data_IF_177438123190
#
_entry.id   IF_177438123190
#
_cell.length_a   1.000
_cell.length_b   1.000
_cell.length_c   1.000
_cell.angle_alpha   90.00
_cell.angle_beta   90.00
_cell.angle_gamma   90.00
#
_symmetry.space_group_name_H-M   'P 1'
#
loop_
_entity.id
_entity.type
_entity.pdbx_description
1 polymer ?
#
# COMPACT_ATOMS: atom_id res chain seq x y z
N UNK A 1 8.39 -14.41 -19.37
CA UNK A 1 7.15 -14.77 -18.91
C UNK A 1 6.33 -13.39 -19.00
N UNK A 2 6.05 -13.25 -19.97
CA UNK A 2 5.01 -11.78 -20.45
C UNK A 2 4.38 -10.92 -19.38
N UNK A 3 4.64 -10.11 -19.25
CA UNK A 3 4.55 -9.49 -17.65
C UNK A 3 5.47 -9.23 -16.51
N UNK A 4 6.39 -10.32 -17.14
CA UNK A 4 7.36 -10.84 -15.93
C UNK A 4 8.68 -10.21 -16.12
N UNK A 5 9.34 -10.99 -16.86
CA UNK A 5 10.32 -11.06 -17.51
C UNK A 5 10.58 -9.02 -17.95
N UNK A 6 9.67 -8.90 -18.44
CA UNK A 6 9.78 -7.12 -19.54
C UNK A 6 9.94 -6.64 -18.54
N UNK A 7 9.41 -6.38 -17.20
CA UNK A 7 9.70 -5.87 -16.04
C UNK A 7 10.83 -5.88 -15.54
N UNK A 8 11.72 -6.61 -15.47
CA UNK A 8 12.81 -7.32 -15.02
C UNK A 8 14.03 -6.40 -16.22
N UNK A 9 13.88 -6.16 -17.32
CA UNK A 9 14.82 -5.92 -18.13
C UNK A 9 16.17 -4.49 -17.61
N UNK A 10 17.12 -5.16 -17.67
CA UNK A 10 18.57 -4.01 -16.68
C UNK A 10 18.83 -3.30 -18.04
N UNK A 11 18.38 -3.56 -19.33
CA UNK A 11 18.63 -2.70 -20.53
C UNK A 11 17.37 -1.69 -20.67
N UNK A 12 16.37 -2.45 -20.76
CA UNK A 12 15.19 -0.91 -20.07
C UNK A 12 15.40 0.16 -18.96
N UNK A 13 15.85 -0.65 -18.20
CA UNK A 13 16.35 0.68 -16.65
C UNK A 13 17.03 1.41 -17.11
N UNK A 14 18.40 0.54 -17.56
CA UNK A 14 19.31 1.52 -17.97
C UNK A 14 19.05 2.82 -18.75
N UNK A 15 17.89 2.23 -20.09
CA UNK A 15 17.39 3.38 -20.79
C UNK A 15 16.61 4.61 -19.90
N UNK A 16 15.88 3.81 -19.47
CA UNK A 16 14.96 4.61 -18.39
C UNK A 16 15.96 5.47 -17.80
N UNK A 17 16.46 5.42 -16.99
CA UNK A 17 17.77 6.11 -16.37
C UNK A 17 18.25 7.01 -16.91
N UNK A 18 18.80 6.80 -18.37
CA UNK A 18 20.01 7.48 -19.44
C UNK A 18 18.72 8.48 -19.41
N UNK A 19 17.51 8.66 -19.95
CA UNK A 19 16.59 9.46 -20.20
C UNK A 19 16.44 10.25 -19.01
N UNK A 20 16.15 9.62 -17.90
CA UNK A 20 16.00 10.28 -16.53
C UNK A 20 17.23 11.83 -16.32
N UNK A 21 18.34 11.44 -16.89
CA UNK A 21 19.30 12.38 -16.61
C UNK A 21 19.34 12.97 -17.53
N UNK A 22 19.23 12.98 -18.73
CA UNK A 22 18.97 13.95 -19.78
C UNK A 22 17.95 15.14 -19.70
N UNK A 23 16.74 14.75 -18.76
CA UNK A 23 15.57 15.48 -18.51
C UNK A 23 16.06 16.45 -17.24
N UNK A 24 16.06 15.57 -15.69
CA UNK A 24 16.43 16.32 -15.01
C UNK A 24 17.70 17.61 -14.97
N UNK A 25 16.97 18.56 -14.22
CA UNK A 25 17.82 19.63 -14.12
C UNK A 25 19.15 20.09 -13.20
N UNK A 26 20.15 19.40 -13.81
CA UNK A 26 20.98 19.08 -12.41
C UNK A 26 21.54 20.35 -11.62
N UNK A 27 21.23 21.40 -11.42
CA UNK A 27 20.71 22.28 -10.54
C UNK A 27 19.76 22.07 -9.73
N UNK A 28 18.86 21.61 -9.40
CA UNK A 28 17.57 20.99 -9.03
C UNK A 28 17.78 19.35 -8.04
N UNK A 29 17.43 19.61 -6.96
CA UNK A 29 17.66 18.79 -6.40
C UNK A 29 16.29 18.08 -5.91
N UNK A 30 16.12 16.49 -6.32
CA UNK A 30 15.02 16.41 -6.27
C UNK A 30 14.81 15.16 -5.50
N UNK A 31 13.79 15.27 -4.78
CA UNK A 31 13.44 13.95 -3.32
C UNK A 31 12.30 13.34 -3.73
N UNK A 32 12.06 11.82 -3.90
CA UNK A 32 10.79 11.51 -3.67
C UNK A 32 10.77 9.95 -2.89
N UNK A 33 9.98 10.44 -2.30
CA UNK A 33 9.93 9.60 -0.71
C UNK A 33 8.43 8.09 -1.39
N UNK A 34 9.93 7.12 -1.16
CA UNK A 34 9.47 5.70 -1.52
C UNK A 34 8.80 5.48 -0.38
N UNK A 35 7.07 4.91 0.02
CA UNK A 35 6.89 4.07 1.55
C UNK A 35 5.84 2.86 1.08
N UNK A 36 6.75 2.34 -0.09
CA UNK A 36 5.60 0.99 0.00
C UNK A 36 7.40 0.10 0.19
N UNK A 37 7.42 -1.36 0.82
CA UNK A 37 8.41 -1.99 1.51
C UNK A 37 9.00 -2.81 0.03
N UNK A 38 7.26 -3.06 -0.39
CA UNK A 38 7.41 -3.64 -2.01
C UNK A 38 8.77 -3.12 -2.94
N UNK A 39 8.29 -1.95 -2.88
CA UNK A 39 9.29 -0.97 -3.70
C UNK A 39 10.53 -0.48 -3.23
N UNK A 40 11.16 -0.59 -1.90
CA UNK A 40 11.70 0.08 -1.57
C UNK A 40 12.73 -1.78 -1.53
N UNK A 41 12.16 -2.37 -1.13
CA UNK A 41 12.61 -3.93 -1.60
C UNK A 41 13.75 -4.13 -3.32
N UNK A 42 12.82 -3.69 -3.79
CA UNK A 42 12.95 -3.51 -5.18
C UNK A 42 14.14 -2.67 -5.55
N UNK A 43 14.26 -1.08 -5.38
CA UNK A 43 15.39 -0.24 -5.24
C UNK A 43 16.84 -0.79 -4.91
N UNK A 44 16.40 -1.28 -3.22
CA UNK A 44 17.81 -1.91 -2.93
C UNK A 44 18.24 -3.23 -3.19
N UNK A 45 17.09 -4.16 -4.18
CA UNK A 45 17.91 -5.39 -5.08
C UNK A 45 18.55 -5.16 -6.07
N UNK A 46 18.15 -4.09 -6.51
CA UNK A 46 18.69 -3.73 -8.20
C UNK A 46 19.51 -2.58 -8.26
N UNK A 47 19.93 -2.02 -7.05
CA UNK A 47 20.47 -0.58 -7.62
C UNK A 47 20.41 0.56 -7.91
N UNK A 48 18.49 0.67 -8.10
CA UNK A 48 18.04 1.82 -8.37
C UNK A 48 18.63 2.76 -8.41
N UNK A 49 19.24 3.23 -7.19
CA UNK A 49 19.53 4.07 -6.79
C UNK A 49 20.58 4.63 -7.57
N UNK A 50 21.38 3.94 -7.27
CA UNK A 50 22.82 4.09 -8.11
C UNK A 50 23.30 4.37 -9.74
N UNK A 51 22.35 3.74 -10.31
CA UNK A 51 21.89 4.34 -11.54
C UNK A 51 21.26 6.14 -11.97
N UNK A 52 20.82 6.25 -10.97
CA UNK A 52 19.77 7.62 -11.47
C UNK A 52 20.68 8.62 -11.11
N UNK A 53 20.63 10.23 -11.84
CA UNK A 53 21.47 11.16 -11.29
C UNK A 53 22.02 11.55 -9.94
N UNK A 54 22.70 11.94 -9.45
CA UNK A 54 22.81 12.69 -8.34
C UNK A 54 22.27 13.96 -7.45
N UNK A 55 21.48 14.67 -8.75
CA UNK A 55 20.42 15.30 -8.13
C UNK A 55 19.42 14.81 -7.67
N UNK A 56 18.68 13.32 -8.30
CA UNK A 56 18.01 12.60 -7.74
C UNK A 56 17.84 11.81 -6.48
N UNK A 57 17.22 11.87 -5.38
CA UNK A 57 17.08 11.05 -3.72
C UNK A 57 16.52 10.36 -3.40
N UNK A 58 16.42 8.95 -3.38
CA UNK A 58 15.08 8.30 -2.61
C UNK A 58 15.31 8.11 -1.63
N UNK A 59 14.27 8.46 -1.24
CA UNK A 59 13.78 8.79 0.70
C UNK A 59 12.83 7.47 1.05
N UNK A 60 13.37 6.74 1.93
CA UNK A 60 12.94 5.74 2.67
C UNK A 60 11.24 6.64 3.34
N UNK A 61 10.35 6.21 2.94
CA UNK A 61 9.13 6.98 3.92
C UNK A 61 8.41 5.73 5.16
N UNK A 62 7.61 5.84 5.74
CA UNK A 62 7.19 5.22 7.09
C UNK A 62 6.59 3.67 6.80
N UNK A 63 6.52 2.99 5.11
CA UNK A 63 5.83 2.38 4.81
C UNK A 63 4.25 2.12 4.07
N UNK A 64 3.94 1.20 3.78
CA UNK A 64 2.82 1.19 3.71
C UNK A 64 2.07 0.15 4.62
N UNK A 65 0.49 0.56 4.65
CA UNK A 65 -0.08 -0.67 5.92
C UNK A 65 0.17 -1.97 5.69
N UNK A 66 -0.20 -2.47 3.93
CA UNK A 66 -0.17 -3.88 3.45
C UNK A 66 1.08 -4.37 3.74
N UNK A 67 2.43 -3.76 3.73
CA UNK A 67 4.17 -3.97 3.64
C UNK A 67 4.31 -4.42 5.24
N UNK A 68 3.38 -3.74 6.19
CA UNK A 68 4.17 -3.11 7.10
C UNK A 68 3.47 -4.33 8.44
N UNK A 69 1.93 -4.30 8.05
CA UNK A 69 0.75 -4.80 8.96
C UNK A 69 0.93 -6.02 9.55
N UNK A 70 1.29 -5.90 10.82
CA UNK A 70 1.98 -7.37 11.34
C UNK A 70 0.38 -8.35 11.55
N UNK A 71 -0.05 -9.02 10.99
CA UNK A 71 -0.86 -10.36 10.76
C UNK A 71 -1.71 -10.51 11.90
N UNK A 72 -1.02 -10.34 13.70
CA UNK A 72 -2.18 -10.39 14.18
C UNK A 72 -3.14 -9.17 14.34
N UNK A 73 -3.22 -7.84 13.96
CA UNK A 73 -3.98 -6.92 13.75
C UNK A 73 -4.89 -7.11 12.89
N UNK A 74 -5.12 -7.56 11.32
CA UNK A 74 -5.67 -8.08 10.39
C UNK A 74 -6.69 -9.09 11.20
N UNK A 75 -6.20 -10.03 11.98
CA UNK A 75 -6.74 -10.86 12.72
C UNK A 75 -7.72 -10.15 13.74
N UNK A 76 -7.29 -9.27 14.40
CA UNK A 76 -8.11 -8.16 15.43
C UNK A 76 -9.43 -7.13 14.52
N UNK A 77 -8.89 -7.18 13.52
CA UNK A 77 -9.48 -6.35 12.33
C UNK A 77 -11.39 -7.16 12.03
N UNK A 78 -10.96 -8.41 11.85
CA UNK A 78 -11.96 -9.09 11.16
C UNK A 78 -12.48 -9.38 12.13
N UNK A 79 -11.96 -9.79 13.61
CA UNK A 79 -12.82 -10.04 14.80
C UNK A 79 -13.87 -8.87 14.96
N UNK A 80 -13.31 -7.59 14.77
CA UNK A 80 -14.03 -6.55 15.01
C UNK A 80 -15.49 -5.93 13.70
N UNK A 81 -14.89 -6.53 12.86
CA UNK A 81 -15.78 -6.55 11.62
C UNK A 81 -16.85 -7.52 11.59
N UNK A 82 -16.94 -8.45 12.75
CA UNK A 82 -17.58 -9.60 12.88
C UNK A 82 -18.76 -9.27 13.62
N UNK A 83 -19.04 -8.69 14.49
CA UNK A 83 -19.35 -7.92 15.53
C UNK A 83 -20.65 -7.04 14.67
N UNK A 84 -21.68 -7.29 15.28
CA UNK A 84 -23.01 -6.25 14.69
C UNK A 84 -23.20 -5.16 14.87
N UNK A 85 -22.47 -4.62 16.03
CA UNK A 85 -22.72 -3.25 16.05
C UNK A 85 -21.27 -2.53 15.33
N UNK A 86 -20.47 -3.15 14.98
CA UNK A 86 -19.02 -2.54 14.07
C UNK A 86 -19.12 -2.19 12.45
N UNK A 87 -18.51 -1.38 12.54
CA UNK A 87 -18.75 -1.11 10.67
C UNK A 87 -17.17 -0.81 10.28
N UNK A 88 -16.50 -1.80 9.71
CA UNK A 88 -15.27 -2.07 9.33
C UNK A 88 -14.98 -1.07 8.03
N UNK A 89 -14.55 -0.06 8.01
CA UNK A 89 -13.91 1.19 6.92
C UNK A 89 -12.10 1.01 6.71
N UNK A 90 -11.91 0.42 5.51
CA UNK A 90 -10.77 0.17 4.94
C UNK A 90 -10.55 0.08 3.54
N UNK A 91 -9.08 0.59 2.99
CA UNK A 91 -8.83 0.44 1.41
C UNK A 91 -8.90 -1.11 1.22
N UNK A 92 -8.98 -1.09 -0.02
CA UNK A 92 -9.24 -2.05 -1.12
C UNK A 92 -7.94 -3.06 -0.98
N UNK A 93 -6.39 -2.40 -0.97
CA UNK A 93 -5.77 -3.54 -0.76
C UNK A 93 -5.40 -3.80 0.61
N UNK A 94 -5.75 -3.57 1.63
CA UNK A 94 -5.85 -4.23 2.94
C UNK A 94 -7.14 -5.46 3.08
N UNK A 95 -7.80 -5.50 2.52
CA UNK A 95 -8.85 -6.24 2.09
C UNK A 95 -8.65 -7.39 1.19
N UNK A 96 -7.41 -7.40 0.81
CA UNK A 96 -7.14 -8.54 0.39
C UNK A 96 -5.17 -9.31 1.32
N UNK A 97 -5.39 -8.11 2.30
CA UNK A 97 -3.56 -9.21 3.02
C UNK A 97 -4.34 -10.51 3.86
N UNK A 98 -2.63 -11.44 3.46
CA UNK A 98 -3.34 -12.82 4.47
C UNK A 98 -3.76 -12.44 5.88
N UNK A 99 -4.26 -12.61 6.19
CA UNK A 99 -4.81 -13.17 7.75
C UNK A 99 -4.50 -14.44 7.99
N UNK A 100 -4.54 -14.77 9.37
CA UNK A 100 -4.45 -16.09 9.78
C UNK A 100 -5.51 -17.40 9.51
N UNK A 101 -4.69 -18.41 9.48
CA UNK A 101 -5.78 -19.65 8.26
C UNK A 101 -6.20 -19.02 7.28
N UNK A 102 -5.68 -18.59 6.42
CA UNK A 102 -5.54 -18.35 5.11
C UNK A 102 -7.12 -17.41 5.00
N UNK A 103 -7.42 -16.30 6.20
CA UNK A 103 -8.81 -15.41 5.77
C UNK A 103 -8.17 -14.22 5.55
N UNK A 104 -8.96 -13.38 4.90
CA UNK A 104 -8.99 -11.97 4.76
C UNK A 104 -10.05 -11.17 4.96
N UNK A 105 -9.78 -9.88 4.89
CA UNK A 105 -10.98 -8.73 5.64
C UNK A 105 -12.20 -8.92 4.20
N UNK A 106 -11.65 -9.44 3.33
CA UNK A 106 -12.28 -9.86 2.27
C UNK A 106 -13.61 -11.18 1.98
N UNK A 107 -12.43 -11.87 2.54
CA UNK A 107 -13.83 -13.71 3.19
C UNK A 107 -14.54 -12.82 4.16
N UNK A 108 -13.95 -12.35 5.35
CA UNK A 108 -14.86 -12.13 6.67
C UNK A 108 -15.88 -11.49 6.35
N UNK A 109 -15.82 -10.20 5.13
CA UNK A 109 -17.41 -9.73 4.51
C UNK A 109 -17.77 -10.47 3.82
N UNK A 110 -17.55 -11.59 3.28
CA UNK A 110 -18.46 -12.82 2.17
C UNK A 110 -18.92 -13.86 3.57
N UNK A 111 -18.13 -13.51 4.70
CA UNK A 111 -19.01 -14.46 6.26
C UNK A 111 -20.21 -13.84 6.91
N UNK A 112 -20.45 -12.32 6.29
CA UNK A 112 -21.13 -11.20 7.30
C UNK A 112 -20.92 -10.13 7.71
N UNK A 113 -19.47 -10.14 8.19
CA UNK A 113 -18.95 -8.88 8.56
C UNK A 113 -19.33 -7.96 7.49
N UNK A 114 -19.24 -6.58 8.50
CA UNK A 114 -20.15 -4.75 7.99
C UNK A 114 -18.26 -4.18 7.61
N UNK A 115 -17.78 -5.00 6.01
CA UNK A 115 -16.48 -4.29 5.70
C UNK A 115 -16.72 -3.33 4.68
N UNK A 116 -16.46 -2.16 4.69
CA UNK A 116 -16.55 -1.32 3.81
C UNK A 116 -15.66 -0.69 3.35
N UNK A 117 -15.52 -1.17 1.91
CA UNK A 117 -14.13 0.00 1.26
C UNK A 117 -14.21 1.03 0.44
N UNK A 118 -13.45 1.91 1.10
CA UNK A 118 -13.15 3.39 0.93
C UNK A 118 -12.09 3.74 0.65
N UNK A 119 -12.25 4.86 0.02
CA UNK A 119 -10.91 5.68 -0.82
C UNK A 119 -10.49 7.10 0.23
N UNK A 120 -11.12 7.50 1.05
CA UNK A 120 -10.89 8.34 1.92
C UNK A 120 -11.05 8.30 3.30
N UNK A 121 -10.70 8.71 4.61
CA UNK A 121 -10.46 8.21 5.33
C UNK A 121 -11.97 9.50 6.02
N UNK A 122 -12.17 10.52 5.27
CA UNK A 122 -13.39 11.24 5.51
C UNK A 122 -14.81 10.25 5.06
N UNK A 123 -14.44 9.28 4.17
CA UNK A 123 -15.49 8.06 3.94
C UNK A 123 -16.58 7.67 5.16
N UNK A 124 -14.88 7.27 6.18
CA UNK A 124 -15.66 6.61 7.37
C UNK A 124 -16.04 7.90 8.18
N UNK A 125 -16.17 8.88 8.22
CA UNK A 125 -16.56 9.66 8.71
C UNK A 125 -18.14 10.51 8.49
N UNK A 126 -18.30 10.32 7.04
CA UNK A 126 -19.48 10.04 6.47
C UNK A 126 -20.84 8.89 7.25
N UNK A 127 -20.04 7.87 6.64
CA UNK A 127 -20.72 6.43 7.52
C UNK A 127 -20.75 6.31 8.66
N UNK A 128 -19.88 7.17 9.34
CA UNK A 128 -19.99 7.11 11.40
C UNK A 128 -21.71 8.25 11.35
N UNK A 129 -21.78 9.15 10.91
CA UNK A 129 -23.08 10.47 10.74
C UNK A 129 -23.68 9.52 10.25
N UNK A 130 -23.81 8.72 9.15
CA UNK A 130 -25.25 7.91 8.78
C UNK A 130 -25.95 6.65 9.47
N UNK A 131 -24.76 6.21 10.74
CA UNK A 131 -24.63 5.05 11.22
C UNK A 131 -24.40 5.26 12.85
N UNK A 132 -25.28 6.60 13.42
CA UNK A 132 -25.01 7.11 14.91
C UNK A 132 -25.32 5.52 15.95
N UNK A 133 -26.00 4.51 15.98
CA UNK A 133 -26.30 3.57 16.97
C UNK A 133 -24.97 2.46 16.73
N UNK A 134 -24.32 3.26 15.65
CA UNK A 134 -23.20 2.02 15.49
C UNK A 134 -21.85 2.28 15.31
N UNK A 135 -20.70 1.71 15.95
CA UNK A 135 -19.62 2.00 15.78
C UNK A 135 -18.48 2.07 14.70
N UNK A 136 -17.86 2.88 14.13
CA UNK A 136 -17.28 2.77 12.79
C UNK A 136 -16.05 2.87 13.13
N UNK A 137 -14.97 1.94 12.63
CA UNK A 137 -14.05 1.65 12.66
C UNK A 137 -12.72 1.59 11.50
N UNK A 138 -11.94 2.59 11.13
CA UNK A 138 -11.07 2.78 10.51
C UNK A 138 -9.86 2.43 10.29
N UNK A 139 -9.52 1.48 9.71
CA UNK A 139 -8.01 0.14 9.49
C UNK A 139 -7.13 0.38 8.39
#
# INVERSE_FOLDING_TARGET
MKYVDEYRSGETAKGIAARIREEADPKREYRFMEFCGGHTHVLSRWGLGDILPESIRMIHGPGCPVCVMPIGRIDMAMNLALNEHVILCTYADAMRVPASKGRSLFKCRAEGGDVRMIYSPMDAVKIARENPDRQVVFF
#
